data_IF_520635224013
#
_entry.id   IF_520635224013
#
_cell.length_a   1.000
_cell.length_b   1.000
_cell.length_c   1.000
_cell.angle_alpha   90.00
_cell.angle_beta   90.00
_cell.angle_gamma   90.00
#
_symmetry.space_group_name_H-M   'P 1'
#
loop_
_entity.id
_entity.type
_entity.pdbx_description
1 polymer ?
#
# COMPACT_ATOMS: atom_id res chain seq x y z
N UNK A 1 -19.72 6.35 48.51
CA UNK A 1 -18.83 7.47 48.28
C UNK A 1 -17.96 7.57 47.39
N UNK A 2 -18.44 8.06 46.14
CA UNK A 2 -16.82 8.21 45.17
C UNK A 2 -15.71 8.47 45.34
N UNK A 3 -14.59 8.40 44.71
CA UNK A 3 -13.67 9.28 44.12
C UNK A 3 -12.71 7.88 43.37
N UNK A 4 -12.44 8.53 41.94
CA UNK A 4 -11.70 8.47 41.05
C UNK A 4 -10.63 9.24 41.40
N UNK A 5 -9.54 9.55 40.99
CA UNK A 5 -8.29 10.00 39.97
C UNK A 5 -7.65 8.98 39.19
N UNK A 6 -8.42 8.73 37.81
CA UNK A 6 -7.82 9.25 36.38
C UNK A 6 -6.38 9.81 36.03
N UNK A 7 -5.42 8.82 35.17
CA UNK A 7 -4.44 8.71 34.29
C UNK A 7 -4.28 7.93 33.56
N UNK A 8 -3.93 7.84 32.47
CA UNK A 8 -2.98 7.78 31.46
C UNK A 8 -3.86 7.21 30.20
N UNK A 9 -3.53 9.01 29.48
CA UNK A 9 -3.80 9.00 28.15
C UNK A 9 -3.25 8.21 27.46
N UNK A 10 -3.05 6.88 26.68
CA UNK A 10 -2.33 6.23 25.66
C UNK A 10 -2.76 6.86 24.29
N UNK A 11 -2.81 7.77 24.13
CA UNK A 11 -2.79 7.89 22.62
C UNK A 11 -2.22 6.91 21.64
N UNK A 12 -3.14 5.52 21.53
CA UNK A 12 -2.67 4.73 20.35
C UNK A 12 -3.69 5.50 19.40
N UNK A 13 -2.69 6.60 18.71
CA UNK A 13 -2.94 6.75 17.49
C UNK A 13 -2.96 5.66 16.67
N UNK A 14 -3.92 4.88 16.31
CA UNK A 14 -4.10 3.34 15.77
C UNK A 14 -4.94 4.51 14.79
N UNK A 15 -3.92 4.45 13.74
CA UNK A 15 -4.33 5.40 12.42
C UNK A 15 -5.43 3.62 11.79
N UNK A 16 -7.05 3.88 11.95
CA UNK A 16 -7.71 3.22 11.48
C UNK A 16 -7.56 3.35 10.06
N UNK A 17 -7.45 2.54 8.99
CA UNK A 17 -7.72 1.81 8.35
C UNK A 17 -9.03 2.79 7.25
N UNK A 18 -9.78 3.33 8.11
CA UNK A 18 -10.55 4.62 6.60
C UNK A 18 -10.03 5.01 6.10
N UNK A 19 -9.63 4.65 4.89
CA UNK A 19 -9.85 5.04 3.76
C UNK A 19 -10.68 6.38 3.24
N UNK A 20 -10.18 7.21 3.40
CA UNK A 20 -10.96 8.58 3.25
C UNK A 20 -11.06 8.53 1.92
N UNK A 21 -12.53 7.93 1.64
CA UNK A 21 -13.23 8.00 0.27
C UNK A 21 -13.35 9.51 -0.18
N UNK A 22 -12.20 10.36 -0.30
CA UNK A 22 -12.01 11.53 -0.98
C UNK A 22 -12.37 11.50 -2.35
N UNK A 23 -13.73 11.57 -2.34
CA UNK A 23 -14.41 12.00 -3.52
C UNK A 23 -13.74 12.72 -4.92
N UNK A 24 -12.80 11.87 -5.67
CA UNK A 24 -12.78 12.25 -7.04
C UNK A 24 -13.26 10.67 -7.59
N UNK A 25 -14.46 11.37 -7.94
CA UNK A 25 -15.45 10.62 -9.26
C UNK A 25 -14.94 11.06 -10.89
N UNK A 26 -14.09 10.99 -10.98
CA UNK A 26 -13.41 10.36 -12.66
C UNK A 26 -12.48 9.05 -12.62
N UNK A 27 -12.81 8.43 -13.49
CA UNK A 27 -12.14 7.26 -13.89
C UNK A 27 -12.00 6.45 -13.17
N UNK A 28 -12.34 5.57 -12.04
CA UNK A 28 -12.61 4.29 -12.17
C UNK A 28 -11.87 3.08 -11.59
N UNK A 29 -10.80 3.15 -11.35
CA UNK A 29 -10.02 2.19 -10.60
C UNK A 29 -9.22 2.74 -9.14
N UNK A 30 -9.32 2.23 -7.90
CA UNK A 30 -8.90 2.60 -6.43
C UNK A 30 -7.30 2.68 -7.44
N UNK A 31 -6.36 3.58 -6.38
CA UNK A 31 -5.08 3.31 -6.52
C UNK A 31 -4.46 2.42 -6.43
N UNK A 32 -4.70 1.06 -5.26
CA UNK A 32 -4.89 -0.22 -5.18
C UNK A 32 -4.87 -0.96 -6.44
N UNK A 33 -6.26 -0.74 -7.42
CA UNK A 33 -5.90 -1.82 -8.38
C UNK A 33 -5.10 -1.22 -10.09
N UNK A 34 -4.71 0.31 -9.09
CA UNK A 34 -3.74 0.51 -10.71
C UNK A 34 -2.47 0.09 -10.27
N UNK A 35 -2.30 0.35 -9.14
CA UNK A 35 -0.85 -0.12 -8.24
C UNK A 35 -0.40 -1.84 -8.99
N UNK A 36 -1.65 -2.75 -8.50
CA UNK A 36 -1.59 -3.83 -8.90
C UNK A 36 -1.38 -4.43 -10.64
N UNK A 37 -2.33 -3.72 -11.00
CA UNK A 37 -2.29 -3.50 -12.30
C UNK A 37 -0.87 -3.45 -13.48
N UNK A 38 -0.37 -2.22 -13.03
CA UNK A 38 0.96 -1.70 -12.95
C UNK A 38 2.44 -2.39 -12.78
N UNK A 39 2.14 -3.19 -11.72
CA UNK A 39 2.92 -4.29 -11.15
C UNK A 39 2.92 -5.34 -12.17
N UNK A 40 1.32 -6.11 -12.28
CA UNK A 40 1.49 -7.15 -12.66
C UNK A 40 2.02 -6.98 -14.65
N UNK A 41 1.72 -6.05 -15.04
CA UNK A 41 2.46 -5.62 -16.67
C UNK A 41 3.67 -5.25 -16.36
N UNK A 42 4.59 -4.90 -15.36
CA UNK A 42 5.91 -5.01 -15.26
C UNK A 42 6.60 -6.29 -14.67
N UNK A 43 5.70 -6.97 -14.05
CA UNK A 43 6.18 -8.44 -14.13
C UNK A 43 5.78 -9.23 -14.99
N UNK A 44 4.87 -9.28 -16.19
CA UNK A 44 4.20 -9.97 -17.11
C UNK A 44 5.72 -10.69 -17.55
N UNK A 45 5.65 -11.79 -17.97
CA UNK A 45 7.13 -12.75 -18.32
C UNK A 45 8.71 -12.53 -17.60
N UNK A 46 8.65 -11.76 -16.24
CA UNK A 46 9.66 -11.68 -15.88
C UNK A 46 9.66 -12.62 -14.45
N UNK A 47 10.63 -12.86 -13.73
CA UNK A 47 10.79 -13.79 -12.71
C UNK A 47 11.38 -13.14 -11.69
N UNK A 48 10.52 -13.51 -10.26
CA UNK A 48 10.68 -12.77 -9.37
C UNK A 48 12.15 -12.38 -8.75
N UNK A 49 12.96 -13.95 -9.32
CA UNK A 49 14.02 -13.38 -8.32
C UNK A 49 15.45 -13.15 -9.12
N UNK A 50 14.96 -12.72 -10.20
CA UNK A 50 15.69 -11.85 -11.49
C UNK A 50 14.98 -10.20 -11.88
N UNK A 51 13.67 -10.14 -11.26
CA UNK A 51 12.94 -8.43 -11.31
C UNK A 51 11.93 -8.48 -10.27
N UNK A 52 12.10 -7.25 -9.74
CA UNK A 52 10.72 -6.37 -9.07
C UNK A 52 10.61 -5.29 -9.34
N UNK A 53 9.59 -4.92 -8.95
CA UNK A 53 9.14 -3.48 -9.50
C UNK A 53 9.36 -2.51 -7.58
N UNK A 54 10.42 -1.83 -8.03
CA UNK A 54 10.71 -0.60 -6.88
C UNK A 54 9.31 0.60 -6.18
N UNK A 55 9.26 0.75 -5.63
CA UNK A 55 8.03 1.60 -4.93
C UNK A 55 8.24 2.53 -5.51
N UNK A 56 9.56 2.90 -5.90
CA UNK A 56 9.79 4.99 -6.43
C UNK A 56 9.52 4.72 -7.76
N UNK A 57 9.42 3.56 -8.85
CA UNK A 57 8.89 3.34 -9.94
C UNK A 57 7.52 3.25 -10.38
N UNK A 58 7.08 2.65 -9.53
CA UNK A 58 5.01 2.95 -9.91
C UNK A 58 4.86 4.31 -9.10
N UNK A 59 5.59 5.00 -7.99
CA UNK A 59 5.11 6.16 -7.41
C UNK A 59 5.26 7.13 -8.95
N UNK A 60 6.60 7.31 -9.54
CA UNK A 60 6.35 8.20 -10.62
C UNK A 60 5.67 7.39 -11.51
N UNK A 61 5.42 6.15 -11.82
CA UNK A 61 4.40 6.06 -12.92
C UNK A 61 3.33 6.09 -12.86
N UNK A 62 2.63 6.31 -11.69
CA UNK A 62 1.08 6.58 -11.23
C UNK A 62 1.05 8.04 -11.02
N UNK A 63 1.84 8.63 -10.72
CA UNK A 63 1.89 10.13 -10.10
C UNK A 63 1.44 9.94 -8.65
N UNK A 64 2.02 8.97 -7.89
CA UNK A 64 1.41 8.50 -6.38
C UNK A 64 2.50 9.28 -5.16
N UNK A 65 1.96 9.62 -4.51
CA UNK A 65 3.32 9.16 -3.15
C UNK A 65 3.81 7.88 -2.89
N UNK A 66 4.91 8.40 -2.50
CA UNK A 66 5.77 6.87 -1.79
C UNK A 66 4.79 5.91 -0.77
N UNK A 67 4.03 7.43 0.22
CA UNK A 67 3.84 6.58 1.35
C UNK A 67 2.57 6.02 1.06
N UNK A 68 1.58 6.50 0.11
CA UNK A 68 0.15 5.76 -0.35
C UNK A 68 0.72 4.46 -1.22
N UNK A 69 1.43 4.35 -1.85
CA UNK A 69 2.38 3.22 -2.82
C UNK A 69 2.42 2.20 -1.68
N UNK A 70 3.50 2.49 -0.36
CA UNK A 70 3.73 1.39 0.20
C UNK A 70 2.26 0.99 0.92
N UNK A 71 1.70 1.95 1.20
CA UNK A 71 0.65 1.15 2.07
C UNK A 71 0.00 0.49 1.22
N UNK A 72 -0.69 0.78 -0.30
CA UNK A 72 -1.06 0.27 -1.02
C UNK A 72 -0.39 -1.37 -1.75
N UNK A 73 0.47 -1.24 -1.42
CA UNK A 73 1.57 -2.66 -1.60
C UNK A 73 1.62 -3.84 -0.49
N UNK A 74 1.73 -2.76 0.58
CA UNK A 74 1.09 -3.55 2.00
C UNK A 74 0.37 -4.56 2.42
N UNK A 75 -1.62 -4.00 1.39
CA UNK A 75 -2.59 -4.47 1.63
C UNK A 75 -2.35 -4.92 0.27
N UNK A 76 -1.82 -5.06 -0.84
CA UNK A 76 -2.10 -6.11 -1.89
C UNK A 76 -0.87 -7.60 -1.50
N UNK A 77 -0.08 -7.00 -0.40
CA UNK A 77 0.67 -8.39 -0.07
C UNK A 77 0.00 -8.94 1.11
N UNK A 78 -0.71 -8.66 1.54
CA UNK A 78 -1.53 -9.25 2.51
C UNK A 78 -2.34 -9.84 2.03
N UNK A 79 -3.50 -9.03 1.06
CA UNK A 79 -4.51 -9.96 0.30
C UNK A 79 -3.69 -10.99 -0.45
N UNK A 80 -2.42 -11.28 -1.16
CA UNK A 80 -1.85 -12.45 -1.51
C UNK A 80 -1.61 -11.83 -2.97
N UNK A 81 -1.66 -10.91 -3.40
CA UNK A 81 -1.46 -10.39 -5.13
C UNK A 81 -0.60 -9.71 -5.20
N UNK A 82 0.74 -9.64 -4.27
CA UNK A 82 1.83 -9.28 -4.75
C UNK A 82 2.92 -9.78 -3.33
N UNK A 83 3.67 -9.85 -3.33
CA UNK A 83 4.80 -10.22 -2.67
C UNK A 83 6.51 -8.89 -3.08
N UNK A 84 6.76 -8.74 -1.23
CA UNK A 84 7.96 -8.26 -1.26
C UNK A 84 9.27 -9.19 -1.84
N UNK A 85 9.84 -8.93 -2.23
CA UNK A 85 11.70 -10.00 -2.70
C UNK A 85 12.44 -9.77 -1.50
N UNK A 86 13.63 -9.78 -2.22
CA UNK A 86 14.68 -10.03 -1.17
C UNK A 86 15.06 -8.16 -0.91
N UNK A 87 14.66 -7.41 -0.95
CA UNK A 87 14.79 -6.02 -0.79
C UNK A 87 13.41 -5.52 -0.74
N UNK A 88 13.00 -4.84 0.47
CA UNK A 88 11.88 -4.66 1.46
C UNK A 88 10.71 -3.46 0.65
N UNK A 89 11.83 -3.03 -0.53
CA UNK A 89 10.60 -1.83 -1.23
C UNK A 89 10.60 -2.29 -2.33
N UNK A 90 10.86 -3.57 -2.63
CA UNK A 90 10.60 -4.23 -3.87
C UNK A 90 9.35 -5.36 -4.17
N UNK A 91 8.65 -5.04 -5.22
CA UNK A 91 7.70 -5.86 -5.11
C UNK A 91 7.43 -6.70 -6.31
N UNK A 92 6.64 -8.11 -6.40
CA UNK A 92 6.63 -8.54 -7.61
C UNK A 92 5.18 -9.12 -7.60
N UNK A 93 4.30 -9.06 -8.39
CA UNK A 93 3.18 -9.36 -8.91
C UNK A 93 2.97 -10.47 -9.07
N UNK A 94 1.59 -11.28 -8.20
CA UNK A 94 1.57 -13.01 -8.91
C UNK A 94 1.01 -13.47 -9.86
#
# INVERSE_FOLDING_TARGET
MMKQPLESASNNNGQSLFVKDDNDTSSGSSPLQRILEFCKKQCEGKDANSFAVPIPLISQSLNLDETTVRNCCTTLTDQGFIYPTFDDNNFFAL
#
